data_IF_534118127580
#
_entry.id   IF_534118127580
#
_cell.length_a   1.000
_cell.length_b   1.000
_cell.length_c   1.000
_cell.angle_alpha   90.00
_cell.angle_beta   90.00
_cell.angle_gamma   90.00
#
_symmetry.space_group_name_H-M   'P 1'
#
loop_
_entity.id
_entity.type
_entity.pdbx_description
1 polymer ?
#
# COMPACT_ATOMS: atom_id res chain seq x y z
N UNK A 1 0.36 -9.95 4.01
CA UNK A 1 0.85 -8.62 3.40
C UNK A 1 2.46 -8.66 2.84
N UNK A 2 3.02 -9.26 3.57
CA UNK A 2 4.47 -9.48 2.86
C UNK A 2 4.76 -10.73 1.52
N UNK A 3 4.25 -11.84 2.14
CA UNK A 3 3.95 -12.55 1.31
C UNK A 3 3.71 -12.03 -0.27
N UNK A 4 2.30 -11.65 -0.41
CA UNK A 4 1.61 -10.51 -1.35
C UNK A 4 2.74 -9.39 -1.77
N UNK A 5 3.36 -8.47 -1.12
CA UNK A 5 4.14 -8.11 -1.58
C UNK A 5 5.04 -8.47 -1.83
N UNK A 6 6.20 -9.39 -1.65
CA UNK A 6 7.20 -10.44 -2.49
C UNK A 6 6.73 -11.05 -3.38
N UNK A 7 5.62 -11.57 -3.81
CA UNK A 7 5.06 -11.74 -4.89
C UNK A 7 4.85 -10.70 -6.36
N UNK A 8 4.51 -10.08 -6.03
CA UNK A 8 4.31 -8.56 -6.66
C UNK A 8 5.46 -8.08 -6.96
N UNK A 9 6.46 -8.62 -6.31
CA UNK A 9 7.45 -7.65 -6.61
C UNK A 9 7.54 -6.04 -5.99
N UNK A 10 7.59 -6.18 -5.05
CA UNK A 10 7.38 -4.72 -4.07
C UNK A 10 8.66 -4.60 -4.03
N UNK A 11 9.12 -3.26 -3.92
CA UNK A 11 10.50 -3.22 -3.61
C UNK A 11 10.77 -2.93 -2.00
N UNK A 12 10.06 -1.95 -1.47
CA UNK A 12 9.87 -2.13 0.18
C UNK A 12 8.78 -1.44 0.79
N UNK A 13 8.46 -2.21 2.46
CA UNK A 13 7.83 -2.25 2.92
C UNK A 13 7.86 -1.36 3.63
N UNK A 14 7.16 -0.06 4.02
CA UNK A 14 7.10 1.09 5.04
C UNK A 14 5.87 0.74 6.10
N UNK A 15 5.93 0.44 7.35
CA UNK A 15 5.34 -0.02 8.24
C UNK A 15 5.00 1.58 9.44
N UNK A 16 3.80 1.73 9.45
CA UNK A 16 3.82 2.52 11.01
C UNK A 16 2.61 2.28 11.64
N UNK A 17 1.90 3.59 13.05
CA UNK A 17 1.78 3.62 13.24
C UNK A 17 1.46 2.10 14.50
N UNK A 18 0.70 1.91 14.60
CA UNK A 18 0.50 0.51 15.56
C UNK A 18 0.04 -1.17 14.54
N UNK A 19 0.77 -0.72 13.25
CA UNK A 19 1.02 -2.00 12.50
C UNK A 19 2.41 -2.79 13.22
N UNK A 20 1.48 -4.02 13.04
CA UNK A 20 2.80 -5.06 13.44
C UNK A 20 4.07 -5.34 12.73
N UNK A 21 5.00 -5.09 13.11
CA UNK A 21 6.20 -5.29 12.37
C UNK A 21 6.28 -7.11 12.68
N UNK A 22 7.95 -7.85 11.41
CA UNK A 22 7.88 -9.13 11.49
C UNK A 22 8.75 -9.30 12.99
N UNK A 23 9.17 -8.26 13.57
CA UNK A 23 10.26 -8.71 14.96
C UNK A 23 9.27 -7.88 16.05
N UNK A 24 9.48 -9.07 17.22
CA UNK A 24 8.68 -8.42 18.53
C UNK A 24 9.87 -6.93 19.00
N UNK A 25 9.39 -6.29 20.09
CA UNK A 25 9.78 -5.51 20.83
C UNK A 25 11.57 -6.06 21.57
N UNK A 26 11.81 -7.15 21.56
CA UNK A 26 12.80 -7.43 21.85
C UNK A 26 14.03 -7.93 20.33
N UNK A 27 13.42 -7.64 19.06
CA UNK A 27 13.94 -8.32 17.98
C UNK A 27 14.13 -9.63 17.93
N UNK A 28 13.25 -10.20 18.21
CA UNK A 28 13.12 -11.57 17.44
C UNK A 28 11.77 -11.76 16.57
N UNK A 29 12.09 -12.94 15.65
CA UNK A 29 11.06 -13.39 14.97
C UNK A 29 9.67 -13.67 15.27
N UNK A 30 8.95 -12.79 14.79
CA UNK A 30 7.31 -13.21 15.57
C UNK A 30 6.65 -14.54 14.48
N UNK A 31 6.25 -15.69 15.51
CA UNK A 31 6.37 -16.66 14.58
C UNK A 31 4.81 -16.91 13.77
N UNK A 32 3.86 -15.83 14.35
CA UNK A 32 2.82 -16.05 13.78
C UNK A 32 2.55 -14.75 12.12
N UNK A 33 3.86 -13.97 12.13
CA UNK A 33 4.44 -13.43 10.85
C UNK A 33 4.86 -14.80 10.00
N UNK A 34 5.93 -15.65 10.44
CA UNK A 34 6.28 -16.68 9.96
C UNK A 34 5.46 -17.26 9.49
N UNK A 35 4.32 -18.24 9.90
CA UNK A 35 3.44 -18.79 9.45
C UNK A 35 2.10 -17.85 8.55
N UNK A 36 2.40 -16.93 8.11
CA UNK A 36 1.69 -16.18 6.53
C UNK A 36 1.91 -16.28 6.02
N UNK A 37 4.11 -15.23 5.90
CA UNK A 37 4.29 -14.35 5.37
C UNK A 37 5.49 -15.74 4.37
N UNK A 38 5.58 -17.04 5.24
CA UNK A 38 6.35 -17.74 4.81
C UNK A 38 7.93 -17.34 3.99
N UNK A 39 8.53 -16.64 5.35
CA UNK A 39 9.67 -15.91 4.52
C UNK A 39 9.66 -14.69 4.12
N UNK A 40 8.84 -14.31 3.95
CA UNK A 40 8.69 -12.87 2.75
C UNK A 40 8.85 -11.58 3.40
N UNK A 41 9.09 -12.05 5.08
CA UNK A 41 9.79 -11.23 5.51
C UNK A 41 10.99 -10.86 5.90
N UNK A 42 11.81 -11.53 4.90
CA UNK A 42 13.27 -12.03 5.30
C UNK A 42 13.55 -11.12 3.36
N UNK A 43 12.38 -11.75 2.58
CA UNK A 43 13.02 -11.26 1.34
C UNK A 43 12.44 -10.02 0.36
N UNK A 44 11.68 -9.40 1.18
CA UNK A 44 11.08 -7.89 1.38
C UNK A 44 11.60 -7.32 1.75
N UNK A 45 12.58 -5.71 1.89
CA UNK A 45 13.03 -4.70 2.97
C UNK A 45 11.66 -3.89 3.18
N UNK A 46 11.76 -4.05 4.78
CA UNK A 46 10.89 -3.39 5.31
C UNK A 46 11.82 -2.51 6.90
N UNK A 47 10.96 -1.05 6.57
CA UNK A 47 11.28 -0.21 8.08
C UNK A 47 9.96 0.13 8.96
N UNK A 48 10.54 0.34 10.13
CA UNK A 48 9.08 0.87 10.69
C UNK A 48 9.53 2.67 10.56
N UNK A 49 8.47 3.53 10.31
CA UNK A 49 8.61 4.78 10.40
C UNK A 49 7.30 5.82 11.45
N UNK A 50 7.61 6.23 12.82
CA UNK A 50 7.08 7.06 13.47
C UNK A 50 6.02 8.15 13.01
N UNK A 51 6.47 8.54 11.82
CA UNK A 51 6.03 9.91 10.91
C UNK A 51 5.95 9.82 9.78
N UNK A 52 5.30 8.58 9.55
CA UNK A 52 4.86 8.30 8.06
C UNK A 52 4.73 9.51 7.02
N UNK A 53 4.17 10.75 7.65
CA UNK A 53 4.00 12.08 6.97
C UNK A 53 5.62 12.68 6.33
N UNK A 54 6.41 12.45 7.18
CA UNK A 54 7.52 12.94 7.03
C UNK A 54 7.93 12.44 5.53
N UNK A 55 8.12 10.53 5.81
CA UNK A 55 8.34 9.66 4.97
C UNK A 55 7.63 9.97 2.99
N UNK A 56 6.24 10.64 3.68
CA UNK A 56 5.91 10.22 2.30
C UNK A 56 6.11 11.65 1.17
N UNK A 57 6.77 12.81 2.36
CA UNK A 57 7.36 13.75 1.40
C UNK A 57 8.60 13.97 1.03
N UNK A 58 9.10 13.17 1.57
CA UNK A 58 11.01 12.37 1.33
C UNK A 58 10.59 11.71 -0.33
N UNK A 59 9.59 10.61 -0.11
CA UNK A 59 9.26 9.78 -1.30
C UNK A 59 9.06 10.40 -2.37
N UNK A 60 8.00 11.68 -2.52
CA UNK A 60 7.57 12.56 -3.36
C UNK A 60 8.98 13.16 -3.73
N UNK A 61 9.73 13.70 -2.95
CA UNK A 61 10.39 14.55 -3.66
C UNK A 61 11.49 13.55 -3.92
N UNK A 62 11.56 12.30 -3.84
CA UNK A 62 12.28 11.58 -4.73
C UNK A 62 11.94 10.98 -6.07
N UNK A 63 10.32 11.34 -6.41
CA UNK A 63 9.92 11.05 -7.67
C UNK A 63 8.57 10.21 -7.79
N UNK A 64 8.72 9.80 -6.24
CA UNK A 64 7.53 8.82 -6.44
C UNK A 64 5.87 9.27 -6.41
N UNK A 65 4.96 8.74 -7.39
CA UNK A 65 3.59 8.77 -7.38
C UNK A 65 3.32 8.70 -5.95
N UNK A 66 2.44 9.30 -4.72
CA UNK A 66 2.02 8.88 -3.55
C UNK A 66 0.68 8.50 -4.05
N UNK A 67 -0.24 7.44 -4.00
CA UNK A 67 -1.00 6.55 -4.38
C UNK A 67 -2.12 6.14 -3.14
N UNK A 68 -3.09 7.00 -2.33
CA UNK A 68 -3.68 6.45 -1.30
C UNK A 68 -4.84 5.03 -1.96
N UNK A 69 -5.00 4.08 -1.55
CA UNK A 69 -6.23 2.94 -1.62
C UNK A 69 -7.28 3.48 -0.66
N UNK A 70 -8.30 3.87 -1.38
CA UNK A 70 -9.28 4.25 -0.41
C UNK A 70 -10.80 4.16 -1.21
N UNK A 71 -11.28 4.44 -0.63
CA UNK A 71 -12.88 4.83 -0.95
C UNK A 71 -13.41 6.23 -1.09
N UNK A 72 -13.95 7.44 -1.92
CA UNK A 72 -13.39 8.93 -1.88
C UNK A 72 -14.73 9.44 -2.80
N UNK A 73 -15.08 10.15 -2.95
CA UNK A 73 -16.00 10.72 -3.79
C UNK A 73 -14.72 11.56 -5.23
N UNK A 74 -13.70 11.61 -4.90
CA UNK A 74 -12.90 11.64 -6.04
C UNK A 74 -11.51 10.80 -6.57
N UNK A 75 -12.19 9.71 -5.98
CA UNK A 75 -11.05 8.44 -6.20
C UNK A 75 -11.04 7.77 -7.69
N UNK A 76 -10.13 7.58 -8.03
CA UNK A 76 -10.45 6.87 -9.47
C UNK A 76 -10.43 5.34 -9.49
N UNK A 77 -11.32 4.92 -10.61
CA UNK A 77 -10.68 3.29 -10.81
C UNK A 77 -9.38 2.77 -11.35
N UNK A 78 -8.97 2.00 -10.47
CA UNK A 78 -7.48 1.68 -10.14
C UNK A 78 -7.05 0.53 -11.30
N UNK A 79 -8.55 0.32 -11.83
CA UNK A 79 -8.10 -0.68 -13.30
C UNK A 79 -7.85 0.79 -14.78
N UNK A 80 -8.12 2.10 -14.26
CA UNK A 80 -8.28 3.18 -15.43
C UNK A 80 -6.89 3.87 -14.71
N UNK A 81 -6.60 3.61 -13.92
CA UNK A 81 -5.15 4.60 -13.71
C UNK A 81 -4.30 4.77 -14.51
N UNK A 82 -3.66 3.59 -14.70
CA UNK A 82 -2.91 3.51 -15.61
C UNK A 82 -2.88 4.29 -17.34
N UNK A 83 -3.84 4.53 -17.36
CA UNK A 83 -3.94 4.74 -18.81
C UNK A 83 -4.80 6.37 -18.61
N UNK A 84 -5.14 7.10 -17.40
CA UNK A 84 -5.53 7.75 -16.75
C UNK A 84 -4.53 9.00 -16.70
N UNK A 85 -4.53 10.66 -16.86
CA UNK A 85 -3.86 11.64 -16.91
C UNK A 85 -3.32 11.71 -15.54
N UNK A 86 -3.76 10.83 -14.54
CA UNK A 86 -3.39 11.12 -13.32
C UNK A 86 -2.14 10.29 -13.05
N UNK A 87 -1.68 9.25 -13.31
CA UNK A 87 -0.53 8.44 -13.76
C UNK A 87 0.20 9.30 -14.61
N UNK A 88 1.54 10.05 -14.11
CA UNK A 88 2.59 10.42 -14.65
C UNK A 88 3.24 9.41 -14.96
N UNK A 89 3.36 9.43 -16.44
CA UNK A 89 3.65 7.97 -17.05
C UNK A 89 5.02 7.75 -16.48
N UNK A 90 5.82 6.76 -15.96
CA UNK A 90 7.12 5.86 -15.44
C UNK A 90 7.62 6.42 -13.98
N UNK A 91 6.72 7.30 -13.24
CA UNK A 91 6.49 7.13 -12.17
C UNK A 91 6.29 5.69 -10.98
N UNK A 92 7.58 5.81 -10.21
CA UNK A 92 6.96 4.71 -8.93
C UNK A 92 6.09 5.20 -8.59
N UNK A 93 5.72 4.18 -7.54
CA UNK A 93 3.74 4.36 -7.10
C UNK A 93 4.33 3.95 -5.55
N UNK A 94 3.94 4.69 -4.38
CA UNK A 94 4.21 4.62 -3.19
C UNK A 94 2.75 4.11 -3.18
N UNK A 95 1.99 2.78 -2.81
CA UNK A 95 0.84 3.10 -2.26
C UNK A 95 0.73 2.71 -1.11
N UNK A 96 -0.70 3.73 -0.37
CA UNK A 96 -0.97 4.01 0.79
C UNK A 96 -2.21 3.38 1.39
N UNK A 97 -1.90 2.68 2.11
CA UNK A 97 -3.05 1.48 2.51
C UNK A 97 -3.08 1.52 4.36
N UNK A 98 -4.33 2.01 4.45
CA UNK A 98 -4.75 2.90 5.56
C UNK A 98 -4.77 1.12 6.70
N UNK A 99 -5.64 0.91 8.06
CA UNK A 99 -6.28 -0.25 8.41
C UNK A 99 -7.59 -0.43 8.21
N UNK A 100 -7.53 -1.67 8.85
CA UNK A 100 -9.54 -2.29 8.66
C UNK A 100 -10.66 -1.19 9.23
N UNK A 101 -10.00 -0.35 10.25
CA UNK A 101 -10.86 0.25 11.04
C UNK A 101 -11.18 1.13 10.67
N UNK A 102 -10.27 2.60 10.39
CA UNK A 102 -10.39 3.49 10.42
C UNK A 102 -9.67 4.78 8.45
N UNK A 103 -9.06 3.12 8.06
CA UNK A 103 -8.32 3.71 6.93
C UNK A 103 -7.70 4.32 7.07
N UNK A 104 -7.09 5.36 5.63
CA UNK A 104 -5.75 6.10 5.51
C UNK A 104 -6.49 7.26 6.50
N UNK A 105 -5.76 7.78 7.38
CA UNK A 105 -5.86 9.07 8.13
C UNK A 105 -6.10 10.49 7.10
N UNK A 106 -6.93 11.25 7.72
CA UNK A 106 -7.71 12.00 7.13
C UNK A 106 -5.95 13.13 6.38
N UNK A 107 -5.03 13.36 7.40
CA UNK A 107 -3.82 14.38 6.91
C UNK A 107 -2.84 13.25 6.09
N UNK A 108 -3.00 11.51 6.04
CA UNK A 108 -1.82 11.12 5.02
C UNK A 108 -2.81 10.94 3.76
N UNK A 109 -4.07 10.72 3.45
CA UNK A 109 -4.95 10.88 2.33
C UNK A 109 -4.83 12.76 1.76
N UNK A 110 -4.81 13.61 2.47
CA UNK A 110 -4.33 15.34 1.66
C UNK A 110 -2.87 14.72 1.34
N UNK A 111 -1.89 13.90 1.67
CA UNK A 111 -0.92 13.89 0.93
C UNK A 111 -0.74 12.75 -0.55
N UNK A 112 -1.89 12.45 0.03
CA UNK A 112 -1.85 11.34 -1.40
C UNK A 112 -2.16 12.14 -3.37
N UNK A 113 -1.08 11.58 -4.34
CA UNK A 113 -1.24 12.44 -5.27
C UNK A 113 -3.00 12.67 -6.22
N UNK A 114 -3.23 10.92 -5.78
CA UNK A 114 -4.32 10.42 -6.61
C UNK A 114 -5.35 9.12 -5.54
N UNK A 115 -6.28 8.98 -4.97
CA UNK A 115 -6.87 8.28 -4.40
C UNK A 115 -7.32 7.49 -5.58
N UNK A 116 -7.12 5.88 -5.11
CA UNK A 116 -7.10 4.31 -6.28
C UNK A 116 -8.30 3.71 -5.44
N UNK A 117 -9.69 3.28 -5.65
CA UNK A 117 -10.72 2.16 -5.34
C UNK A 117 -10.82 1.14 -6.08
N UNK A 118 -10.90 0.28 -5.99
CA UNK A 118 -11.09 -1.17 -6.53
C UNK A 118 -12.78 -0.65 -6.55
N UNK A 119 -13.63 -0.72 -7.69
CA UNK A 119 -15.23 -0.68 -7.85
C UNK A 119 -15.70 -1.71 -7.68
N UNK A 120 -16.53 -1.59 -6.45
CA UNK A 120 -17.52 -3.19 -5.75
C UNK A 120 -18.54 -3.18 -6.87
N UNK A 121 -18.84 -4.46 -7.36
CA UNK A 121 -20.39 -4.67 -8.23
C UNK A 121 -21.37 -5.10 -7.34
N UNK A 122 -21.13 -6.06 -5.82
CA UNK A 122 -21.68 -6.59 -5.37
C UNK A 122 -22.47 -5.75 -4.59
N UNK A 123 -23.10 -6.63 -2.92
CA UNK A 123 -23.80 -5.68 -2.35
C UNK A 123 -22.66 -5.03 -1.17
N UNK A 124 -21.61 -5.67 -1.12
CA UNK A 124 -20.76 -5.97 -0.18
C UNK A 124 -20.01 -4.19 -0.51
N UNK A 125 -20.12 -2.86 0.48
CA UNK A 125 -19.25 -2.34 0.20
C UNK A 125 -17.94 -2.14 0.01
N UNK A 126 -16.92 -2.86 1.12
CA UNK A 126 -15.79 -3.09 0.65
C UNK A 126 -14.76 -4.29 1.13
N UNK A 127 -13.99 -4.12 0.63
CA UNK A 127 -13.15 -5.61 0.84
C UNK A 127 -12.23 -5.55 1.71
N UNK A 128 -11.86 -6.99 2.74
CA UNK A 128 -10.41 -6.91 3.62
C UNK A 128 -9.24 -6.47 2.78
N UNK A 129 -8.90 -5.48 4.17
CA UNK A 129 -7.88 -4.29 3.59
C UNK A 129 -6.61 -5.15 2.64
N UNK A 130 -6.26 -6.48 2.95
CA UNK A 130 -5.27 -7.45 2.53
C UNK A 130 -5.38 -8.03 1.51
N UNK A 131 -6.91 -8.22 1.36
CA UNK A 131 -6.94 -8.21 -0.42
C UNK A 131 -7.32 -7.25 -1.18
N UNK A 132 -7.87 -6.56 -1.10
CA UNK A 132 -7.42 -5.33 -1.89
C UNK A 132 -6.47 -4.32 -1.83
N UNK A 133 -5.54 -4.63 -0.94
CA UNK A 133 -3.92 -4.42 -1.15
C UNK A 133 -3.27 -5.27 -2.35
N UNK A 134 -3.89 -6.45 -2.21
CA UNK A 134 -3.19 -7.12 -2.98
C UNK A 134 -3.36 -7.51 -4.69
N UNK A 135 -4.94 -7.30 -4.72
CA UNK A 135 -5.34 -6.90 -5.92
C UNK A 135 -4.72 -5.12 -6.41
N UNK A 136 -4.64 -4.47 -5.39
CA UNK A 136 -3.97 -3.02 -5.99
C UNK A 136 -3.07 -2.87 -6.51
N UNK A 137 -1.83 -4.33 -5.61
CA UNK A 137 -0.48 -4.15 -5.78
C UNK A 137 -0.03 -5.17 -7.36
N UNK A 138 -0.74 -6.05 -7.89
CA UNK A 138 -0.95 -6.83 -8.85
C UNK A 138 -1.59 -5.78 -10.05
N UNK A 139 -2.30 -5.08 -10.05
CA UNK A 139 -3.00 -4.15 -10.96
C UNK A 139 -1.78 -3.15 -11.33
N UNK A 140 -1.30 -2.49 -10.48
CA UNK A 140 0.24 -1.37 -10.38
C UNK A 140 1.29 -2.12 -10.95
N UNK A 141 1.44 -3.44 -10.70
CA UNK A 141 2.87 -3.59 -11.21
C UNK A 141 2.60 -4.66 -12.49
N UNK A 142 1.58 -5.10 -12.62
CA UNK A 142 1.39 -5.34 -14.36
C UNK A 142 0.58 -4.57 -15.17
N UNK A 143 1.15 -3.63 -15.75
CA UNK A 143 0.64 -2.61 -16.48
C UNK A 143 -0.05 -3.18 -17.96
N UNK A 144 -1.17 -2.83 -18.72
CA UNK A 144 -1.94 -3.43 -19.22
C UNK A 144 -0.75 -2.66 -20.80
N UNK A 145 -0.68 -3.87 -21.77
CA UNK A 145 -0.66 -3.49 -22.85
C UNK A 145 -0.85 -3.12 -23.79
#
# INVERSE_FOLDING_TARGET
MFRTADTAGVEKIILSGYTPTPLDRFGRKRTDFAKVSLGAEDSVPWEYVETPEVTLAELRKNGYCIAALEQAPNSVNIFDFQTSTHNPTNKPVALLVGNEVDGVSPALLAQAEVILEIPMRGKKESLNVSVATGVALFVLTHPRT
#
